data_IF_815752066209
#
_entry.id   IF_815752066209
#
_cell.length_a   1.000
_cell.length_b   1.000
_cell.length_c   1.000
_cell.angle_alpha   90.00
_cell.angle_beta   90.00
_cell.angle_gamma   90.00
#
_symmetry.space_group_name_H-M   'P 1'
#
loop_
_entity.id
_entity.type
_entity.pdbx_description
1 polymer ?
#
# COMPACT_ATOMS: atom_id res chain seq x y z
N UNK A 1 8.57 3.84 7.47
CA UNK A 1 9.16 3.29 6.07
C UNK A 1 10.47 3.43 5.40
N UNK A 2 10.41 2.76 4.65
CA UNK A 2 11.43 2.34 3.37
C UNK A 2 12.51 2.58 2.78
N UNK A 3 11.79 3.64 1.88
CA UNK A 3 12.67 4.06 1.00
C UNK A 3 12.45 5.93 1.05
N UNK A 4 13.22 6.77 1.16
CA UNK A 4 12.86 7.86 0.02
C UNK A 4 12.11 8.36 -0.45
N UNK A 5 11.34 9.19 -0.96
CA UNK A 5 10.81 9.58 -2.13
C UNK A 5 11.64 9.58 -3.28
N UNK A 6 12.45 10.26 -3.06
CA UNK A 6 13.68 10.49 -4.11
C UNK A 6 14.47 9.10 -4.91
N UNK A 7 14.52 8.59 -3.93
CA UNK A 7 14.92 7.05 -3.98
C UNK A 7 14.50 6.28 -4.70
N UNK A 8 12.98 6.45 -4.45
CA UNK A 8 12.42 5.44 -5.14
C UNK A 8 12.02 5.72 -6.38
N UNK A 9 11.63 7.59 -6.29
CA UNK A 9 11.44 7.96 -8.35
C UNK A 9 12.91 8.01 -8.89
N UNK A 10 14.13 7.83 -8.45
CA UNK A 10 14.83 7.50 -8.97
C UNK A 10 15.06 5.95 -9.86
N UNK A 11 14.61 5.00 -9.02
CA UNK A 11 14.43 3.43 -9.60
C UNK A 11 13.61 3.97 -10.25
N UNK A 12 11.96 4.24 -10.20
CA UNK A 12 11.00 4.39 -11.29
C UNK A 12 11.69 4.86 -12.55
N UNK A 13 12.82 6.15 -12.44
CA UNK A 13 13.02 6.69 -13.44
C UNK A 13 13.36 5.74 -14.30
N UNK A 14 14.95 5.16 -13.99
CA UNK A 14 15.49 4.49 -14.37
C UNK A 14 15.16 2.96 -14.74
N UNK A 15 13.76 2.56 -14.59
CA UNK A 15 13.19 1.31 -14.89
C UNK A 15 11.97 1.90 -16.11
N UNK A 16 12.12 3.42 -16.41
CA UNK A 16 11.10 3.81 -17.52
C UNK A 16 9.72 4.31 -16.82
N UNK A 17 9.18 4.32 -16.22
CA UNK A 17 7.99 4.39 -15.63
C UNK A 17 7.70 5.65 -15.33
N UNK A 18 8.86 6.97 -15.60
CA UNK A 18 8.06 8.43 -16.00
C UNK A 18 7.62 8.41 -17.65
N UNK A 19 7.91 7.63 -18.72
CA UNK A 19 6.69 7.89 -19.57
C UNK A 19 5.72 5.83 -20.09
N UNK A 20 6.61 5.07 -19.27
CA UNK A 20 5.31 3.45 -19.41
C UNK A 20 4.55 3.72 -18.30
N UNK A 21 3.30 3.26 -18.22
CA UNK A 21 2.31 3.54 -17.15
C UNK A 21 1.38 4.10 -16.98
N UNK A 22 0.80 4.09 -16.18
CA UNK A 22 -0.51 5.27 -15.22
C UNK A 22 0.05 5.57 -14.10
N UNK A 23 1.35 5.11 -13.09
CA UNK A 23 0.95 5.74 -11.61
C UNK A 23 1.98 4.19 -11.17
N UNK A 24 1.80 4.28 -9.79
CA UNK A 24 2.47 3.67 -8.74
C UNK A 24 1.70 2.96 -8.00
N UNK A 25 1.88 1.54 -7.22
CA UNK A 25 1.46 1.19 -6.38
C UNK A 25 2.28 1.76 -4.89
N UNK A 26 1.37 1.97 -4.24
CA UNK A 26 2.04 1.88 -2.54
C UNK A 26 1.41 1.38 -1.45
N UNK A 27 2.30 0.74 -0.40
CA UNK A 27 1.25 0.07 0.68
C UNK A 27 1.18 -1.22 0.75
N UNK A 28 1.43 -1.96 -0.68
CA UNK A 28 1.03 -3.04 -1.14
C UNK A 28 1.64 -4.30 -0.18
N UNK A 29 0.16 -5.07 0.38
CA UNK A 29 0.99 -6.20 1.57
C UNK A 29 1.03 -5.06 2.82
N UNK A 30 1.23 -4.56 2.98
CA UNK A 30 2.05 -3.21 4.34
C UNK A 30 0.27 -2.48 4.95
N UNK A 31 1.16 -2.05 5.66
CA UNK A 31 -0.26 -0.96 6.67
C UNK A 31 -0.08 -0.13 7.10
N UNK A 32 1.33 0.73 6.49
CA UNK A 32 0.58 2.33 6.49
C UNK A 32 -0.63 2.81 6.62
N UNK A 33 -0.93 3.44 7.65
CA UNK A 33 -1.99 4.28 7.16
C UNK A 33 -2.42 5.11 6.10
N UNK A 34 -3.43 5.29 5.54
CA UNK A 34 -3.61 5.66 3.86
C UNK A 34 -3.56 6.91 4.07
N UNK A 35 -3.35 7.83 5.18
CA UNK A 35 -2.86 9.78 5.23
C UNK A 35 -1.25 9.21 4.64
N UNK A 36 -0.53 8.78 5.21
CA UNK A 36 1.17 8.53 4.86
C UNK A 36 1.19 8.32 3.79
N UNK A 37 0.34 7.03 3.15
CA UNK A 37 0.85 6.41 1.66
C UNK A 37 0.72 7.65 0.90
N UNK A 38 -0.57 8.60 1.05
CA UNK A 38 -1.54 9.55 0.42
C UNK A 38 -0.30 10.29 0.15
N UNK A 39 0.56 10.93 1.02
CA UNK A 39 1.50 11.79 1.39
C UNK A 39 3.02 11.46 0.84
N UNK A 40 3.39 10.23 1.00
CA UNK A 40 4.43 9.18 -0.06
C UNK A 40 4.48 9.24 -1.26
N UNK A 41 2.88 8.74 -1.79
CA UNK A 41 2.97 8.49 -3.08
C UNK A 41 3.03 9.87 -4.21
N UNK A 42 2.08 11.13 -3.11
CA UNK A 42 2.64 12.62 -4.23
C UNK A 42 4.21 12.66 -4.20
N UNK A 43 4.50 12.44 -3.29
CA UNK A 43 6.20 12.72 -3.19
C UNK A 43 7.27 12.37 -4.41
N UNK A 44 7.41 10.94 -4.03
CA UNK A 44 7.12 10.37 -5.51
C UNK A 44 6.98 10.15 -6.81
N UNK A 45 5.58 10.37 -7.37
CA UNK A 45 5.20 10.98 -8.58
C UNK A 45 5.66 12.47 -8.55
N UNK A 46 6.30 13.31 -7.93
CA UNK A 46 6.33 14.89 -7.96
C UNK A 46 7.72 14.51 -8.52
N UNK A 47 8.57 13.52 -7.27
CA UNK A 47 10.39 13.44 -7.21
C UNK A 47 10.57 12.55 -8.97
N UNK A 48 9.18 11.96 -9.44
CA UNK A 48 9.77 10.86 -10.89
C UNK A 48 9.63 11.81 -11.72
N UNK A 49 9.06 13.04 -11.82
CA UNK A 49 8.70 14.32 -12.82
C UNK A 49 8.24 13.41 -14.31
N UNK A 50 7.51 12.75 -13.97
CA UNK A 50 6.62 12.41 -15.43
C UNK A 50 5.57 13.14 -15.69
N UNK A 51 4.70 12.89 -16.38
CA UNK A 51 3.24 13.75 -16.92
C UNK A 51 2.42 13.55 -15.59
N UNK A 52 1.64 14.90 -15.54
CA UNK A 52 0.59 15.19 -14.76
C UNK A 52 -0.65 14.26 -14.51
N UNK A 53 -0.78 13.37 -15.62
CA UNK A 53 -1.94 12.05 -15.41
C UNK A 53 -1.34 10.99 -14.58
N UNK A 54 -0.04 11.07 -14.55
CA UNK A 54 0.43 9.96 -13.34
C UNK A 54 -0.42 10.20 -11.90
N UNK A 55 -0.97 8.71 -11.36
CA UNK A 55 -1.56 8.82 -10.24
C UNK A 55 -0.72 7.37 -9.60
N UNK A 56 -1.66 7.42 -8.72
CA UNK A 56 -0.76 6.49 -7.85
C UNK A 56 -2.43 5.37 -6.97
N UNK A 57 -2.09 4.16 -6.37
CA UNK A 57 -2.99 3.68 -6.05
C UNK A 57 -2.71 2.69 -4.83
N UNK A 58 -3.50 2.76 -3.93
CA UNK A 58 -2.78 2.61 -2.39
C UNK A 58 -3.74 1.08 -1.53
N UNK A 59 -2.40 0.15 -1.60
CA UNK A 59 -3.40 -1.25 -0.61
C UNK A 59 -3.61 -0.57 0.22
N UNK A 60 -4.95 -0.72 0.71
CA UNK A 60 -6.01 -0.24 2.00
C UNK A 60 -6.49 -1.40 2.81
N UNK A 61 -6.07 -2.43 2.17
CA UNK A 61 -6.27 -4.31 2.35
C UNK A 61 -6.30 -4.14 4.23
N UNK A 62 -5.51 -4.29 4.73
CA UNK A 62 -5.08 -4.46 6.10
C UNK A 62 -4.63 -2.88 7.31
N UNK A 63 -4.61 -2.22 6.31
CA UNK A 63 -4.43 -0.84 7.21
C UNK A 63 -5.15 -0.02 8.37
N UNK A 64 -6.46 -0.52 8.68
CA UNK A 64 -7.31 0.21 9.36
C UNK A 64 -6.69 0.87 10.66
N UNK A 65 -5.74 0.05 11.36
CA UNK A 65 -4.94 -0.01 12.43
C UNK A 65 -3.92 0.49 12.47
N UNK A 66 -3.63 0.88 11.41
CA UNK A 66 -1.83 1.42 10.56
C UNK A 66 -1.25 0.68 11.07
N UNK A 67 0.02 0.80 10.87
CA UNK A 67 1.23 0.19 11.01
C UNK A 67 1.61 -0.25 12.29
N UNK A 68 2.37 -1.62 12.38
CA UNK A 68 2.88 -2.18 13.79
C UNK A 68 4.14 -0.94 14.21
N UNK A 69 4.69 -1.65 15.10
CA UNK A 69 6.07 -0.71 15.85
C UNK A 69 7.08 -1.50 14.26
N UNK A 70 8.24 -0.46 14.15
CA UNK A 70 9.24 -0.78 13.36
C UNK A 70 9.59 -2.41 12.69
N UNK A 71 10.01 -2.95 11.94
CA UNK A 71 10.21 -4.45 11.47
C UNK A 71 9.31 -5.49 11.65
N UNK A 72 8.07 -4.87 12.14
CA UNK A 72 7.21 -5.82 11.84
C UNK A 72 5.83 -6.04 11.19
N UNK A 73 6.40 -6.71 9.85
CA UNK A 73 5.48 -6.28 8.37
C UNK A 73 5.03 -8.00 8.75
N UNK A 74 5.81 -8.78 8.61
CA UNK A 74 5.07 -10.52 8.64
C UNK A 74 4.32 -10.53 9.63
N UNK A 75 2.85 -10.51 8.86
CA UNK A 75 1.63 -10.95 10.21
C UNK A 75 1.35 -10.50 11.48
N UNK A 76 2.07 -9.47 11.70
CA UNK A 76 1.26 -8.77 12.75
C UNK A 76 0.18 -8.77 12.97
N UNK A 77 -0.02 -9.15 14.43
CA UNK A 77 -1.65 -8.87 15.53
C UNK A 77 -2.27 -7.33 15.71
N UNK A 78 -3.29 -7.30 15.95
CA UNK A 78 -3.81 -6.36 16.30
C UNK A 78 -4.01 -5.18 14.76
N UNK A 79 -3.86 -5.94 13.74
CA UNK A 79 -4.63 -5.33 12.61
C UNK A 79 -5.81 -4.86 12.43
N UNK A 80 -6.24 -4.32 11.45
CA UNK A 80 -7.84 -4.07 11.27
C UNK A 80 -7.87 -3.78 9.54
N UNK A 81 -8.59 -4.83 8.89
CA UNK A 81 -9.33 -3.90 7.22
C UNK A 81 -9.13 -2.33 7.42
N UNK A 82 -8.76 -2.01 6.28
CA UNK A 82 -8.70 -0.87 5.78
C UNK A 82 -9.81 -0.59 5.16
N UNK A 83 -9.80 0.80 4.59
CA UNK A 83 -11.13 0.97 3.43
C UNK A 83 -11.21 0.09 2.35
N UNK A 84 -12.72 0.52 1.80
CA UNK A 84 -12.85 -1.00 1.37
C UNK A 84 -12.27 -0.36 -0.50
N UNK A 85 -12.07 -1.41 -1.15
CA UNK A 85 -12.11 -0.25 -2.66
C UNK A 85 -12.82 0.21 -2.90
N UNK A 86 -12.58 1.59 -3.53
CA UNK A 86 -12.98 2.84 -4.26
C UNK A 86 -12.33 3.32 -5.16
N UNK A 87 -12.72 4.52 -6.02
CA UNK A 87 -12.23 5.12 -6.82
C UNK A 87 -12.33 6.75 -6.35
N UNK A 88 -13.52 6.70 -5.23
CA UNK A 88 -13.92 8.35 -4.53
C UNK A 88 -12.68 8.18 -3.14
N UNK A 89 -11.63 8.52 -3.95
CA UNK A 89 -10.69 8.18 -3.16
C UNK A 89 -10.75 10.30 -2.18
N UNK A 90 -11.57 11.24 -3.01
CA UNK A 90 -11.19 12.80 -2.58
C UNK A 90 -9.62 13.70 -2.56
N UNK A 91 -8.64 12.52 -2.96
CA UNK A 91 -7.73 13.12 -2.81
C UNK A 91 -7.43 13.05 -4.41
N UNK A 92 -6.15 14.50 -4.73
CA UNK A 92 -5.73 14.55 -5.78
C UNK A 92 -4.54 13.55 -6.14
N UNK A 93 -4.23 13.32 -7.31
CA UNK A 93 -3.39 12.03 -7.73
C UNK A 93 -3.20 10.90 -7.28
N UNK A 94 -4.60 10.47 -5.94
CA UNK A 94 -4.84 8.98 -6.07
C UNK A 94 -5.95 8.42 -6.91
N UNK A 95 -5.83 7.09 -7.38
CA UNK A 95 -6.76 7.40 -8.25
C UNK A 95 -7.64 5.94 -7.62
N UNK A 96 -7.28 5.07 -6.66
CA UNK A 96 -8.23 4.06 -6.11
C UNK A 96 -7.23 3.99 -4.68
N UNK A 97 -8.25 3.56 -3.81
CA UNK A 97 -8.06 2.53 -3.09
C UNK A 97 -8.29 1.02 -3.46
N UNK A 98 -7.58 -0.02 -3.24
CA UNK A 98 -7.35 -1.36 -3.64
C UNK A 98 -7.33 -2.11 -2.30
N UNK A 99 -8.07 -3.12 -2.32
CA UNK A 99 -6.96 -4.30 -1.26
C UNK A 99 -6.56 -5.13 -2.59
N UNK A 100 -5.16 -5.12 -2.38
CA UNK A 100 -3.95 -5.49 -3.55
C UNK A 100 -3.63 -6.74 -2.79
N UNK A 101 -3.53 -7.31 -1.55
CA UNK A 101 -3.33 -7.61 -0.73
C UNK A 101 -4.73 -8.46 -0.28
N UNK A 102 -4.72 -9.79 0.20
CA UNK A 102 -6.07 -10.35 0.33
C UNK A 102 -6.25 -10.32 1.60
N UNK A 103 -7.06 -9.75 2.27
CA UNK A 103 -6.88 -10.01 3.76
C UNK A 103 -7.28 -11.51 4.49
N UNK A 104 -6.85 -12.27 5.17
CA UNK A 104 -7.13 -13.70 5.97
C UNK A 104 -5.80 -14.12 4.94
N UNK A 105 -4.80 -13.82 4.22
CA UNK A 105 -3.50 -14.30 3.28
C UNK A 105 -2.65 -14.10 4.18
N UNK A 106 -1.40 -14.91 5.08
CA UNK A 106 -0.48 -14.98 5.39
C UNK A 106 0.50 -14.02 4.76
N UNK A 107 1.79 -13.38 5.25
CA UNK A 107 2.85 -12.65 5.10
C UNK A 107 3.95 -13.96 5.02
N UNK A 108 3.80 -15.47 5.31
CA UNK A 108 4.74 -16.19 5.58
C UNK A 108 5.07 -16.86 7.18
N UNK A 109 4.99 -15.97 7.81
CA UNK A 109 5.38 -15.99 9.61
C UNK A 109 3.78 -16.79 10.14
N UNK A 110 2.92 -16.89 9.93
CA UNK A 110 1.61 -17.75 10.29
C UNK A 110 1.69 -18.67 9.65
N UNK A 111 1.83 -18.83 8.81
CA UNK A 111 1.28 -19.83 7.70
C UNK A 111 2.62 -19.84 6.31
N UNK A 112 2.13 -20.67 5.19
CA UNK A 112 3.19 -20.24 3.61
C UNK A 112 2.73 -19.37 3.30
N UNK A 113 3.49 -18.01 2.82
CA UNK A 113 2.79 -17.11 2.48
C UNK A 113 2.33 -17.13 0.72
N UNK A 114 0.57 -16.68 1.07
CA UNK A 114 -0.19 -16.57 0.71
C UNK A 114 -1.65 -17.69 0.92
N UNK A 115 -0.67 -18.54 1.65
CA UNK A 115 -1.66 -19.61 2.57
C UNK A 115 -2.92 -18.62 3.38
N UNK A 116 -4.49 -18.57 2.80
CA UNK A 116 -5.62 -18.35 3.47
C UNK A 116 -5.60 -18.75 5.31
N UNK A 117 -5.72 -17.94 6.14
CA UNK A 117 -6.83 -19.04 7.58
C UNK A 117 -7.44 -18.05 7.82
N UNK A 118 -9.05 -18.68 8.33
CA UNK A 118 -10.18 -17.90 8.32
C UNK A 118 -10.08 -17.27 9.90
N UNK A 119 -9.05 -17.59 10.71
CA UNK A 119 -8.96 -16.67 11.73
C UNK A 119 -8.19 -15.50 11.75
N UNK A 120 -7.02 -15.51 10.56
CA UNK A 120 -6.41 -14.12 10.46
C UNK A 120 -7.32 -12.89 9.86
N UNK A 121 -8.36 -13.72 8.92
CA UNK A 121 -9.63 -13.15 8.11
C UNK A 121 -10.54 -12.22 9.17
N UNK A 122 -10.59 -13.04 9.53
CA UNK A 122 -11.79 -13.07 11.37
C UNK A 122 -11.26 -11.79 12.04
N UNK A 123 -9.89 -11.54 12.25
CA UNK A 123 -9.10 -10.94 13.55
C UNK A 123 -9.15 -10.00 12.43
N UNK A 124 -8.57 -9.46 11.69
CA UNK A 124 -8.72 -8.28 10.80
C UNK A 124 -9.90 -7.70 10.51
N UNK A 125 -11.63 -8.25 10.43
CA UNK A 125 -12.29 -7.90 10.41
C UNK A 125 -13.01 -7.31 11.48
N UNK A 126 -12.75 -7.94 12.54
CA UNK A 126 -12.98 -7.83 13.92
C UNK A 126 -12.26 -6.49 15.26
N UNK A 127 -11.01 -6.26 14.43
CA UNK A 127 -9.83 -5.28 14.81
C UNK A 127 -9.35 -5.57 16.23
#
# INVERSE_FOLDING_TARGET
>A
GWHTPAKQAAALRAAGAATNGDGIFTNVANFHRTADETAYARRVLTALGGPARLGAVIDTSRNGNGAPAAGKWCDPAGRALGQPPTTRTGEARIDAYLWVKLPGESDGCSGAAGSFTPEYAYALATG
#
